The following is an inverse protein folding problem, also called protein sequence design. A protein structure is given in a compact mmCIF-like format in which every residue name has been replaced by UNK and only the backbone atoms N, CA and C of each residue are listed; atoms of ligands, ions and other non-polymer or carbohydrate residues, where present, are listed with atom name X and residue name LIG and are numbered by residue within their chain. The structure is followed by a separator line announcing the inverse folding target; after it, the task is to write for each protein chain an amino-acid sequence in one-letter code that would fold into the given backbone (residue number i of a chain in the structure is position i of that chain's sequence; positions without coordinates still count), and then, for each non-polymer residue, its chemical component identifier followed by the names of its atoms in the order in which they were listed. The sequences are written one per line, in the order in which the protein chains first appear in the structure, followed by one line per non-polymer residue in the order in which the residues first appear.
data_IF_417139658626
#
_entry.id   IF_417139658626
#
_cell.length_a   1.000
_cell.length_b   1.000
_cell.length_c   1.000
_cell.angle_alpha   90.00
_cell.angle_beta   90.00
_cell.angle_gamma   90.00
#
_symmetry.space_group_name_H-M   'P 1'
#
loop_
_entity.id
_entity.type
_entity.pdbx_description
1 polymer ?
#
# COMPACT_ATOMS: atom_id res chain seq x y z
N UNK A 1 -9.54 28.11 8.01
CA UNK A 1 -9.28 27.22 9.50
C UNK A 1 -7.67 26.96 9.08
N UNK A 2 -6.92 26.82 10.21
CA UNK A 2 -5.39 26.53 9.71
C UNK A 2 -5.52 25.11 9.59
N UNK A 3 -3.97 24.50 8.56
CA UNK A 3 -3.74 23.45 8.46
C UNK A 3 -3.74 22.77 9.82
N UNK A 4 -2.98 22.85 11.24
CA UNK A 4 -2.93 22.20 12.44
C UNK A 4 -4.56 22.00 12.81
N UNK A 5 -5.19 23.47 13.14
CA UNK A 5 -6.85 23.56 13.22
C UNK A 5 -7.80 22.20 12.62
N UNK A 6 -7.32 21.91 11.01
CA UNK A 6 -8.01 20.98 10.17
C UNK A 6 -7.49 19.68 10.93
N UNK A 7 -6.31 19.16 10.80
CA UNK A 7 -5.63 18.02 11.50
C UNK A 7 -6.43 17.49 12.89
N UNK A 8 -6.26 18.54 13.80
CA UNK A 8 -6.73 18.07 15.08
C UNK A 8 -8.15 17.94 14.89
N UNK A 9 -9.49 18.74 13.98
CA UNK A 9 -10.70 18.09 13.78
C UNK A 9 -10.80 16.42 12.55
N UNK A 10 -10.10 16.40 11.93
CA UNK A 10 -9.77 15.18 11.31
C UNK A 10 -9.77 13.85 12.11
N UNK A 11 -8.46 14.16 12.86
CA UNK A 11 -8.21 13.28 14.04
C UNK A 11 -9.20 12.83 15.04
N UNK A 12 -9.85 13.87 15.26
CA UNK A 12 -10.80 13.37 16.67
C UNK A 12 -12.27 13.19 15.64
N UNK A 13 -12.72 13.10 14.33
CA UNK A 13 -13.26 12.80 13.24
C UNK A 13 -12.80 11.18 13.61
N UNK A 14 -11.59 10.71 12.89
CA UNK A 14 -11.16 9.37 13.02
C UNK A 14 -11.30 8.21 14.54
N UNK A 15 -11.40 9.32 15.64
CA UNK A 15 -11.28 8.01 16.66
C UNK A 15 -12.77 7.55 16.90
N UNK A 16 -13.99 7.98 16.29
CA UNK A 16 -15.01 7.84 15.88
C UNK A 16 -15.41 6.67 15.03
N UNK A 17 -14.18 6.38 13.99
CA UNK A 17 -14.44 5.54 12.49
C UNK A 17 -14.00 4.08 12.71
N UNK A 18 -14.42 3.12 12.55
CA UNK A 18 -13.58 2.12 12.57
C UNK A 18 -12.32 2.22 11.28
N UNK A 19 -11.36 0.83 11.95
CA UNK A 19 -10.02 1.16 11.54
C UNK A 19 -9.55 1.46 10.26
N UNK A 20 -10.15 0.76 9.54
CA UNK A 20 -9.92 1.18 8.30
C UNK A 20 -10.02 2.36 7.76
N UNK A 21 -11.24 2.92 8.07
CA UNK A 21 -11.52 4.20 7.94
C UNK A 21 -10.62 5.50 8.91
N UNK A 22 -10.40 4.82 9.83
CA UNK A 22 -9.65 5.48 10.24
C UNK A 22 -8.13 6.24 9.48
N UNK A 23 -7.31 4.94 9.29
CA UNK A 23 -6.37 4.81 8.09
C UNK A 23 -6.59 6.29 7.25
N UNK A 24 -7.55 5.59 6.57
CA UNK A 24 -7.75 6.72 5.53
C UNK A 24 -7.20 8.57 5.62
N UNK A 25 -8.32 8.50 6.81
CA UNK A 25 -8.55 10.09 7.27
C UNK A 25 -7.04 10.33 7.49
N UNK A 26 -6.92 9.75 8.80
CA UNK A 26 -5.11 9.87 9.14
C UNK A 26 -3.93 9.98 7.88
N UNK A 27 -4.03 9.75 6.25
CA UNK A 27 -3.13 9.57 5.62
C UNK A 27 -3.41 11.02 5.04
N UNK A 28 -4.77 11.39 4.39
CA UNK A 28 -5.14 12.42 4.23
C UNK A 28 -5.07 13.63 5.60
N UNK A 29 -4.67 13.14 6.36
CA UNK A 29 -4.59 14.51 7.76
C UNK A 29 -3.02 14.69 7.33
N UNK A 30 -2.37 13.47 7.66
CA UNK A 30 -0.92 13.39 7.74
C UNK A 30 -0.12 14.27 6.08
N UNK A 31 -0.96 14.09 5.07
CA UNK A 31 -0.41 14.97 3.73
C UNK A 31 -1.31 16.45 3.85
N UNK A 32 -2.05 16.64 4.97
CA UNK A 32 -2.53 18.11 4.58
C UNK A 32 -1.19 19.22 5.48
N UNK A 33 -0.51 18.67 6.13
CA UNK A 33 0.84 18.92 6.88
C UNK A 33 1.72 18.86 6.41
N UNK A 34 2.13 17.91 5.00
CA UNK A 34 2.87 17.66 4.49
C UNK A 34 2.84 19.00 2.75
N UNK A 35 1.93 18.80 2.36
CA UNK A 35 1.83 19.15 1.40
C UNK A 35 1.66 21.09 1.18
N UNK A 36 2.10 21.96 -0.22
CA UNK A 36 2.88 23.03 0.04
C UNK A 36 0.82 23.57 -0.37
N UNK A 37 1.51 24.99 0.21
CA UNK A 37 0.30 25.46 0.16
C UNK A 37 -0.40 25.66 -1.85
N UNK A 38 0.92 25.69 -2.65
CA UNK A 38 0.36 26.04 -4.01
C UNK A 38 1.44 24.84 -4.49
N UNK A 39 0.84 24.70 -5.95
CA UNK A 39 2.19 24.02 -6.55
C UNK A 39 3.18 24.32 -6.68
N UNK A 40 4.13 23.34 -7.27
CA UNK A 40 5.81 23.94 -7.01
C UNK A 40 5.79 24.18 -8.57
N UNK A 41 5.74 25.32 -9.34
CA UNK A 41 6.28 25.39 -10.53
C UNK A 41 7.18 24.51 -11.43
N UNK A 42 8.30 24.21 -10.46
CA UNK A 42 9.53 23.79 -11.17
C UNK A 42 9.94 22.35 -11.24
N UNK A 43 8.93 21.32 -11.23
CA UNK A 43 8.72 19.90 -11.22
C UNK A 43 10.70 19.53 -11.50
N UNK A 44 11.49 19.69 -11.90
CA UNK A 44 12.89 19.65 -12.47
C UNK A 44 13.48 19.73 -10.93
N UNK A 45 12.96 20.60 -10.05
CA UNK A 45 13.61 20.95 -8.46
C UNK A 45 13.47 20.33 -7.48
N UNK A 46 12.51 18.95 -7.64
CA UNK A 46 11.66 18.20 -6.39
C UNK A 46 12.87 16.79 -6.60
N UNK A 47 13.46 16.62 -5.71
CA UNK A 47 14.15 15.45 -5.57
C UNK A 47 13.24 14.10 -5.59
N UNK A 48 13.84 12.72 -5.81
CA UNK A 48 12.70 11.77 -5.46
C UNK A 48 12.24 11.86 -4.14
N UNK A 49 13.33 12.45 -3.33
CA UNK A 49 13.24 12.18 -1.78
C UNK A 49 12.48 12.89 -1.21
N UNK A 50 12.24 14.45 -2.02
CA UNK A 50 11.25 15.91 -1.19
C UNK A 50 9.78 14.71 -2.04
N UNK A 51 9.50 14.14 -2.71
CA UNK A 51 8.55 13.37 -3.62
C UNK A 51 8.05 12.49 -2.65
N UNK A 52 9.27 11.53 -2.27
CA UNK A 52 8.48 9.78 -1.47
C UNK A 52 8.07 10.63 -0.12
N UNK A 53 8.77 11.67 0.63
CA UNK A 53 8.58 12.31 1.89
C UNK A 53 7.37 12.81 2.34
N UNK A 54 7.28 13.30 0.99
CA UNK A 54 5.73 14.91 1.47
C UNK A 54 4.49 14.25 0.53
N UNK A 55 4.64 13.59 -0.32
CA UNK A 55 3.21 13.48 -1.00
C UNK A 55 3.03 11.53 -0.96
N UNK A 56 4.02 10.71 -1.18
CA UNK A 56 3.72 8.95 -0.70
C UNK A 56 3.45 8.74 0.78
N UNK A 57 5.04 8.67 1.44
CA UNK A 57 5.35 8.41 3.07
C UNK A 57 4.05 8.82 4.03
N UNK A 58 3.44 10.05 3.46
CA UNK A 58 2.11 10.28 4.53
C UNK A 58 0.94 9.58 4.21
N UNK A 59 0.41 9.26 3.17
CA UNK A 59 -0.38 8.54 2.80
C UNK A 59 -0.11 7.13 2.88
N UNK A 60 0.62 6.54 2.60
CA UNK A 60 1.20 5.12 2.34
C UNK A 60 1.08 4.08 3.78
N UNK A 61 1.83 5.52 4.67
CA UNK A 61 2.28 4.87 5.80
C UNK A 61 1.02 4.62 6.63
N UNK A 62 -0.45 5.29 6.42
CA UNK A 62 -1.62 5.31 7.46
C UNK A 62 -2.01 4.05 6.66
N UNK A 63 -2.02 3.81 5.71
CA UNK A 63 -2.83 2.49 4.67
C UNK A 63 -2.43 1.50 4.95
N UNK A 64 -0.83 0.83 4.96
CA UNK A 64 -0.09 -0.32 4.84
C UNK A 64 0.75 -0.31 5.83
N UNK A 65 1.25 0.56 6.53
CA UNK A 65 2.09 0.31 7.93
C UNK A 65 0.92 0.28 9.98
N UNK A 66 1.25 -0.25 10.34
CA UNK A 66 1.01 -0.12 11.41
C UNK A 66 2.07 -0.70 12.35
N UNK A 67 3.04 -0.15 13.64
CA UNK A 67 3.69 -0.64 14.39
C UNK A 67 3.25 -1.27 15.52
N UNK A 68 2.05 -1.48 16.11
CA UNK A 68 0.98 -1.88 16.73
C UNK A 68 1.63 -3.23 16.01
N UNK A 69 1.00 -3.53 15.09
CA UNK A 69 1.01 -5.05 14.02
C UNK A 69 2.39 -5.24 13.69
N UNK A 70 3.02 -4.54 13.84
CA UNK A 70 4.64 -4.98 13.48
C UNK A 70 4.71 -4.89 12.27
N UNK A 71 4.17 -4.01 11.39
CA UNK A 71 3.91 -3.85 9.77
C UNK A 71 4.18 -2.30 9.73
N UNK A 72 5.58 -2.53 8.89
CA UNK A 72 6.31 -0.91 8.50
C UNK A 72 6.46 -0.70 6.86
N UNK A 73 5.98 0.36 6.37
CA UNK A 73 6.55 1.09 5.51
C UNK A 73 8.55 1.45 4.96
N UNK A 74 8.83 0.57 4.00
CA UNK A 74 10.24 1.36 4.00
C UNK A 74 10.82 1.74 3.05
N UNK A 75 11.41 2.72 2.73
CA UNK A 75 11.78 2.81 1.36
C UNK A 75 13.37 2.58 1.25
N UNK A 76 13.76 1.85 0.14
CA UNK A 76 14.64 1.13 -0.20
C UNK A 76 15.85 1.73 -0.88
N UNK A 77 17.00 1.86 0.01
CA UNK A 77 18.46 2.79 -0.32
C UNK A 77 19.44 2.13 -1.33
N UNK A 78 18.99 0.53 -0.85
CA UNK A 78 20.12 -0.47 -1.12
C UNK A 78 19.89 -1.49 -1.84
N UNK A 79 20.59 -1.94 -3.13
CA UNK A 79 20.40 -3.47 -3.20
C UNK A 79 20.62 -4.45 -2.27
N UNK A 80 20.15 -5.15 -2.10
CA UNK A 80 20.74 -6.10 -0.76
C UNK A 80 21.18 -7.18 -1.38
N UNK A 81 22.48 -6.88 -0.60
CA UNK A 81 23.81 -7.87 -1.22
C UNK A 81 23.58 -9.23 -1.21
N UNK A 82 22.98 -9.71 -1.19
CA UNK A 82 22.46 -11.18 -1.38
C UNK A 82 21.21 -12.14 -2.15
N UNK A 83 20.45 -10.99 -2.85
CA UNK A 83 19.75 -10.99 -3.92
C UNK A 83 19.35 -10.47 -4.96
N UNK A 84 19.45 -10.77 -5.98
CA UNK A 84 18.73 -10.30 -7.34
C UNK A 84 18.84 -8.55 -7.27
N UNK A 85 19.43 -8.35 -8.91
CA UNK A 85 19.44 -7.01 -9.51
C UNK A 85 18.42 -5.99 -9.11
N UNK A 86 17.09 -6.70 -8.64
CA UNK A 86 15.81 -5.94 -8.83
C UNK A 86 15.88 -5.56 -7.38
N UNK A 87 15.46 -4.39 -7.38
CA UNK A 87 14.99 -3.32 -5.82
C UNK A 87 14.04 -2.56 -6.15
N UNK A 88 13.01 -2.79 -5.25
CA UNK A 88 11.51 -1.69 -5.26
C UNK A 88 11.79 -0.60 -4.58
N UNK A 89 11.84 0.49 -4.71
CA UNK A 89 11.79 1.89 -4.40
C UNK A 89 11.02 1.95 -2.93
N UNK A 90 9.88 1.17 -2.69
CA UNK A 90 9.36 0.81 -2.00
C UNK A 90 8.84 -0.87 -1.08
N UNK A 91 8.78 -1.00 0.03
CA UNK A 91 8.72 -2.69 0.84
C UNK A 91 7.95 -2.35 1.74
N UNK A 92 6.63 -3.08 1.76
CA UNK A 92 5.77 -3.20 3.25
C UNK A 92 6.11 -4.66 4.09
N UNK A 93 7.01 -4.17 5.41
CA UNK A 93 7.52 -5.57 5.97
C UNK A 93 6.84 -5.87 7.35
N UNK A 94 7.15 -7.02 7.05
CA UNK A 94 6.64 -7.65 8.88
C UNK A 94 8.17 -6.85 9.56
N UNK A 95 8.01 -6.95 10.83
CA UNK A 95 8.90 -6.43 11.77
C UNK A 95 9.04 -7.45 13.00
N UNK A 96 10.25 -8.35 12.51
CA UNK A 96 10.40 -9.52 13.74
C UNK A 96 11.46 -9.03 14.91
N UNK A 97 11.39 -8.62 16.04
CA UNK A 97 12.33 -7.82 16.65
C UNK A 97 12.80 -7.09 16.54
N UNK A 98 14.06 -7.02 15.80
CA UNK A 98 15.02 -5.55 15.53
C UNK A 98 15.03 -6.25 13.74
N UNK A 99 14.09 -7.05 13.08
CA UNK A 99 14.91 -7.66 12.00
C UNK A 99 13.69 -7.51 10.99
N UNK A 100 13.90 -6.88 9.59
CA UNK A 100 12.77 -7.01 8.60
C UNK A 100 12.45 -8.58 8.58
N UNK A 101 11.04 -8.48 8.58
CA UNK A 101 10.64 -9.84 8.33
C UNK A 101 9.76 -10.18 6.80
N UNK A 102 9.07 -11.14 6.50
CA UNK A 102 8.18 -11.05 5.12
C UNK A 102 7.94 -9.84 4.79
N UNK A 103 7.93 -9.36 3.11
CA UNK A 103 7.54 -8.53 2.40
C UNK A 103 6.05 -8.62 2.41
N UNK A 104 4.82 -7.95 2.87
CA UNK A 104 3.47 -7.78 2.29
C UNK A 104 3.37 -7.13 1.40
N UNK A 105 4.63 -6.16 0.62
CA UNK A 105 4.04 -5.20 -0.25
C UNK A 105 5.26 -4.40 -1.20
N UNK A 106 5.51 -4.47 -2.32
CA UNK A 106 6.66 -3.98 -3.31
C UNK A 106 5.60 -2.83 -3.50
N UNK A 107 6.44 -1.53 -3.91
CA UNK A 107 6.06 0.15 -4.57
C UNK A 107 7.43 0.45 -5.39
N UNK A 108 7.03 1.14 -6.34
CA UNK A 108 8.01 2.39 -7.34
C UNK A 108 7.15 2.91 -7.46
N UNK A 109 8.41 4.14 -7.51
CA UNK A 109 8.00 5.72 -7.33
C UNK A 109 8.52 6.09 -8.58
N UNK A 110 8.06 7.13 -9.66
CA UNK A 110 8.18 7.49 -10.62
C UNK A 110 8.19 9.32 -10.45
N UNK A 111 9.40 10.33 -10.85
CA UNK A 111 8.91 11.41 -11.19
C UNK A 111 7.97 11.10 -12.25
N UNK A 112 6.67 12.17 -12.18
CA UNK A 112 5.71 12.51 -12.93
C UNK A 112 6.79 13.19 -13.71
N UNK A 113 6.99 13.18 -15.38
CA UNK A 113 7.27 14.03 -15.60
C UNK A 113 8.14 13.61 -17.21
N UNK A 114 9.54 14.52 -17.93
CA UNK A 114 9.65 14.22 -19.18
C UNK A 114 10.35 12.72 -19.19
N UNK A 115 10.83 12.25 -18.26
CA UNK A 115 11.92 10.97 -17.90
C UNK A 115 11.20 10.03 -17.89
N UNK A 116 9.85 9.61 -17.45
CA UNK A 116 8.85 8.56 -17.47
C UNK A 116 8.63 8.27 -18.50
N UNK A 117 8.94 7.26 -19.02
CA UNK A 117 8.53 6.60 -20.65
C UNK A 117 7.61 5.62 -19.96
N UNK A 118 6.56 4.72 -21.33
CA UNK A 118 6.29 3.86 -21.28
C UNK A 118 6.80 2.69 -21.11
N UNK A 119 8.12 2.68 -21.61
CA UNK A 119 9.31 1.73 -21.37
C UNK A 119 9.71 1.14 -19.86
N UNK A 120 10.41 2.47 -19.37
CA UNK A 120 10.21 2.41 -17.90
C UNK A 120 9.24 1.89 -17.08
N UNK A 121 8.10 2.39 -17.40
CA UNK A 121 6.69 1.89 -16.62
C UNK A 121 6.29 0.18 -16.90
N UNK A 122 7.01 -0.20 -17.76
CA UNK A 122 6.47 -0.96 -18.23
C UNK A 122 7.87 -2.42 -17.58
N UNK A 123 8.92 -1.76 -17.55
CA UNK A 123 10.12 -2.49 -16.32
C UNK A 123 9.59 -2.39 -14.95
N UNK A 124 9.28 -1.41 -14.46
CA UNK A 124 8.81 -1.16 -13.41
C UNK A 124 7.52 -1.97 -13.09
N UNK A 125 7.02 -2.29 -13.70
CA UNK A 125 5.47 -3.31 -13.97
C UNK A 125 6.19 -4.79 -13.67
N UNK A 126 7.21 -5.11 -14.43
CA UNK A 126 7.87 -6.61 -14.45
C UNK A 126 8.48 -6.74 -13.65
N UNK A 127 9.04 -5.65 -12.89
CA UNK A 127 10.43 -5.40 -11.77
C UNK A 127 9.02 -6.47 -10.36
N UNK A 128 7.70 -5.36 -10.14
CA UNK A 128 7.38 -5.47 -9.44
C UNK A 128 6.34 -6.66 -9.60
N UNK A 129 5.98 -7.59 -10.81
CA UNK A 129 5.61 -8.81 -10.67
C UNK A 129 6.50 -9.62 -10.45
N UNK A 130 7.47 -9.78 -10.99
CA UNK A 130 8.94 -10.36 -10.90
C UNK A 130 9.12 -10.96 -8.84
N UNK A 131 9.04 -9.77 -8.31
CA UNK A 131 9.07 -9.37 -7.11
C UNK A 131 7.54 -10.65 -6.09
N UNK A 132 6.94 -10.04 -6.79
CA UNK A 132 5.57 -10.72 -6.15
C UNK A 132 5.51 -11.86 -6.29
N UNK A 133 5.35 -12.57 -7.55
CA UNK A 133 5.24 -14.10 -7.78
C UNK A 133 6.41 -14.36 -6.85
N UNK A 134 7.65 -14.33 -6.64
CA UNK A 134 8.80 -14.69 -6.12
C UNK A 134 8.69 -14.74 -4.27
N UNK A 135 7.76 -13.15 -3.68
CA UNK A 135 7.11 -13.68 -2.38
C UNK A 135 6.12 -14.70 -2.29
N UNK A 136 4.89 -14.65 -3.01
CA UNK A 136 3.83 -15.58 -3.24
C UNK A 136 4.52 -16.81 -3.27
N UNK A 137 5.20 -17.44 -4.04
CA UNK A 137 6.10 -18.63 -4.36
C UNK A 137 6.58 -19.00 -2.94
N UNK A 138 6.95 -18.26 -2.30
CA UNK A 138 8.25 -18.24 -0.96
C UNK A 138 7.89 -18.43 0.29
N UNK A 139 6.43 -17.82 0.26
CA UNK A 139 5.32 -17.64 1.32
C UNK A 139 3.55 -17.80 1.28
N UNK A 140 3.18 -18.08 0.15
CA UNK A 140 2.01 -18.79 -0.01
C UNK A 140 1.16 -17.47 0.10
N UNK A 141 1.29 -16.58 0.12
CA UNK A 141 0.60 -15.48 0.55
C UNK A 141 0.67 -14.30 -0.50
N UNK A 142 -0.77 -13.63 -0.87
CA UNK A 142 -0.92 -12.36 -1.53
C UNK A 142 -0.37 -11.05 -0.79
N UNK A 143 0.94 -10.51 -1.80
CA UNK A 143 1.07 -9.40 -2.06
C UNK A 143 0.84 -8.18 -2.74
N UNK A 144 0.54 -6.80 -2.03
CA UNK A 144 0.21 -5.50 -2.60
C UNK A 144 1.26 -4.95 -3.40
N UNK A 145 0.87 -5.06 -4.67
CA UNK A 145 1.89 -4.36 -5.35
C UNK A 145 1.14 -2.65 -6.08
N UNK A 146 1.66 -1.49 -6.13
CA UNK A 146 1.45 -0.37 -6.63
C UNK A 146 2.81 0.54 -7.18
N UNK A 147 2.24 1.57 -8.05
CA UNK A 147 2.80 2.42 -8.44
C UNK A 147 2.65 3.79 -7.69
N UNK A 148 3.74 4.19 -6.78
CA UNK A 148 3.12 5.09 -5.88
C UNK A 148 2.73 6.21 -6.76
N UNK A 149 2.59 6.76 -7.82
CA UNK A 149 1.82 8.14 -8.28
C UNK A 149 0.53 7.44 -8.85
N UNK A 150 0.30 6.04 -8.63
CA UNK A 150 -0.81 5.73 -9.15
C UNK A 150 -1.61 5.15 -7.91
N UNK A 151 -1.91 4.99 -7.07
CA UNK A 151 -2.83 3.58 -6.14
C UNK A 151 -4.23 3.74 -6.01
N UNK A 152 -4.17 2.54 -7.07
CA UNK A 152 -5.48 2.20 -7.39
C UNK A 152 -6.49 2.91 -8.39
N UNK A 153 -4.98 3.47 -9.65
CA UNK A 153 -6.01 4.52 -10.74
C UNK A 153 -6.13 5.77 -9.92
N UNK A 154 -5.34 6.62 -8.30
CA UNK A 154 -5.75 7.46 -7.91
C UNK A 154 -3.94 8.25 -7.58
N UNK A 155 -4.02 9.83 -8.49
CA UNK A 155 -3.33 10.83 -8.31
C UNK A 155 -3.18 11.46 -7.46
N UNK A 156 -1.89 11.22 -6.69
CA UNK A 156 -1.56 12.23 -5.47
C UNK A 156 -2.14 13.88 -5.50
N UNK A 157 -2.13 14.18 -4.83
CA UNK A 157 -2.35 15.70 -4.90
C UNK A 157 -0.92 16.56 -4.77
N UNK A 158 -0.83 17.47 -5.35
CA UNK A 158 0.45 18.08 -5.17
C UNK A 158 1.03 19.29 -4.76
N UNK A 159 -0.85 19.57 -4.15
CA UNK A 159 -0.67 20.86 -3.27
C UNK A 159 -1.65 21.14 -2.33
N UNK A 160 -1.57 21.40 -1.53
CA UNK A 160 -2.98 21.66 -0.49
C UNK A 160 -3.99 22.64 -1.49
N UNK A 161 -4.17 23.35 -2.29
CA UNK A 161 -4.89 23.96 -2.88
C UNK A 161 -5.80 23.09 -4.00
N UNK A 162 -4.95 22.00 -4.19
CA UNK A 162 -5.60 20.50 -5.25
C UNK A 162 -6.32 19.29 -3.81
N UNK A 163 -6.22 19.68 -2.97
CA UNK A 163 -6.52 18.76 -2.23
C UNK A 163 -7.84 18.31 -1.98
N UNK A 164 -8.89 19.19 -2.45
CA UNK A 164 -9.76 18.64 -2.65
C UNK A 164 -10.53 18.15 -3.69
N UNK A 165 -9.86 18.20 -4.89
CA UNK A 165 -9.77 17.36 -6.47
C UNK A 165 -9.30 15.80 -5.51
N UNK A 166 -8.30 15.31 -4.37
CA UNK A 166 -8.11 14.42 -4.16
C UNK A 166 -9.04 13.81 -3.66
N UNK A 167 -9.73 14.49 -2.66
CA UNK A 167 -10.83 14.26 -1.81
C UNK A 167 -11.84 14.18 -2.24
N UNK A 168 -12.30 12.94 -3.29
CA UNK A 168 -13.32 12.85 -4.24
C UNK A 168 -13.81 11.35 -3.23
N UNK A 169 -15.31 10.89 -2.98
CA UNK A 169 -15.97 9.68 -2.64
C UNK A 169 -15.72 8.59 -3.35
N UNK A 170 -15.09 9.04 -5.03
CA UNK A 170 -14.27 8.08 -5.79
C UNK A 170 -12.89 7.55 -5.03
N UNK A 171 -12.12 8.43 -5.29
CA UNK A 171 -10.88 8.40 -4.71
C UNK A 171 -10.91 7.84 -3.06
N UNK A 172 -11.23 8.38 -1.90
CA UNK A 172 -12.01 7.91 -0.72
C UNK A 172 -12.02 6.36 -0.60
N UNK A 173 -13.14 5.94 -1.63
CA UNK A 173 -13.38 4.60 -1.62
C UNK A 173 -12.51 3.35 -2.07
N UNK A 174 -11.63 4.23 -3.14
CA UNK A 174 -10.68 3.08 -3.52
C UNK A 174 -9.32 3.23 -2.86
N UNK A 175 -8.95 4.12 -1.99
CA UNK A 175 -8.27 4.14 -0.45
C UNK A 175 -8.92 3.31 0.43
N UNK A 176 -9.81 2.92 0.14
CA UNK A 176 -10.71 2.06 1.68
C UNK A 176 -10.69 0.84 1.05
N UNK A 177 -11.11 0.52 -0.16
CA UNK A 177 -10.61 -0.75 -0.78
C UNK A 177 -9.15 -1.14 -0.83
N UNK A 178 -8.36 -0.90 -1.16
CA UNK A 178 -6.47 -0.67 -1.06
C UNK A 178 -6.22 -1.55 0.46
N UNK A 179 -6.59 -0.22 1.58
CA UNK A 179 -6.50 -0.84 3.02
C UNK A 179 -6.98 -2.21 3.19
N UNK A 180 -8.20 -2.06 2.99
CA UNK A 180 -9.06 -3.60 3.22
C UNK A 180 -8.09 -4.70 2.58
N UNK A 181 -8.27 -4.57 1.37
CA UNK A 181 -7.75 -5.93 0.49
C UNK A 181 -6.57 -5.90 1.30
N UNK A 182 -5.41 -4.67 1.74
CA UNK A 182 -4.33 -4.92 2.28
C UNK A 182 -4.07 -6.13 3.78
N UNK A 183 -4.93 -5.21 4.83
CA UNK A 183 -5.33 -5.78 5.81
C UNK A 183 -5.61 -6.74 6.40
N UNK A 184 -6.43 -7.76 5.18
CA UNK A 184 -7.38 -8.78 4.99
C UNK A 184 -6.99 -9.64 4.18
N UNK A 185 -5.95 -10.15 3.10
CA UNK A 185 -5.56 -10.84 2.14
C UNK A 185 -3.91 -10.24 2.42
N UNK A 186 -3.08 -9.63 2.17
CA UNK A 186 -1.65 -9.30 2.38
C UNK A 186 -1.11 -9.45 3.71
N UNK A 187 -1.79 -9.12 4.89
CA UNK A 187 -1.61 -9.18 6.33
C UNK A 187 -2.38 -10.25 6.93
N UNK A 188 -1.75 -11.57 7.28
CA UNK A 188 -2.59 -12.24 8.70
C UNK A 188 -1.74 -12.14 9.38
N UNK A 189 -2.00 -12.37 11.00
CA UNK A 189 -1.82 -12.96 12.18
C UNK A 189 -1.02 -14.45 11.71
N UNK A 190 0.57 -14.48 11.58
CA UNK A 190 0.35 -15.90 11.62
C UNK A 190 -0.62 -16.56 13.49
N UNK A 191 -1.24 -17.77 12.89
CA UNK A 191 -1.65 -18.33 14.29
C UNK A 191 -0.64 -18.59 15.31
N UNK A 192 -0.66 -18.49 16.16
CA UNK A 192 0.53 -18.53 16.93
C UNK A 192 0.85 -20.19 17.24
N UNK A 193 2.07 -20.29 16.74
CA UNK A 193 2.23 -21.98 16.45
C UNK A 193 2.75 -22.42 17.84
N UNK A 194 1.82 -22.99 18.75
CA UNK A 194 2.26 -23.21 19.55
C UNK A 194 3.29 -24.92 18.90
N UNK A 195 4.50 -24.39 19.29
CA UNK A 195 5.94 -25.65 19.74
C UNK A 195 5.85 -26.64 18.78
N UNK A 196 6.58 -26.73 17.73
CA UNK A 196 7.82 -28.06 18.16
C UNK A 196 9.43 -27.48 17.10
N UNK A 197 10.21 -27.53 17.98
CA UNK A 197 11.37 -27.13 17.44
C UNK A 197 12.19 -27.84 15.70
N UNK A 198 12.70 -27.36 14.89
CA UNK A 198 12.94 -28.06 13.84
C UNK A 198 14.42 -28.89 14.16
N UNK A 199 14.28 -30.36 13.95
CA UNK A 199 15.11 -31.51 14.34
C UNK A 199 16.56 -31.17 12.66
N UNK A 200 17.39 -31.03 12.80
CA UNK A 200 18.35 -31.18 11.86
C UNK A 200 18.97 -32.17 10.74
N UNK A 201 18.33 -32.40 9.63
CA UNK A 201 18.91 -33.02 8.79
C UNK A 201 19.15 -32.55 6.94
N UNK A 202 20.24 -33.13 6.59
CA UNK A 202 20.56 -32.41 5.28
C UNK A 202 19.20 -32.93 4.03
N UNK A 203 19.37 -32.15 3.61
CA UNK A 203 18.51 -31.52 1.81
C UNK A 203 18.83 -32.74 0.84
N UNK A 204 18.45 -33.70 0.36
CA UNK A 204 19.10 -33.85 -1.53
C UNK A 204 18.39 -33.36 -2.50
N UNK A 205 19.02 -32.36 -3.37
CA UNK A 205 19.22 -31.87 -4.38
C UNK A 205 17.88 -32.42 -5.34
N UNK A 206 16.88 -31.62 -5.55
CA UNK A 206 15.96 -31.92 -6.26
C UNK A 206 16.10 -30.77 -7.93
N UNK A 207 16.33 -31.32 -8.69
CA UNK A 207 16.07 -30.92 -10.47
C UNK A 207 14.85 -30.40 -10.43
N UNK A 208 13.78 -29.14 -10.70
CA UNK A 208 13.02 -29.00 -11.10
C UNK A 208 13.14 -28.90 -13.05
N UNK A 209 12.03 -29.71 -13.54
CA UNK A 209 11.74 -29.52 -14.72
C UNK A 209 10.12 -28.99 -14.53
N UNK A 210 10.13 -27.83 -15.95
CA UNK A 210 9.02 -26.81 -15.85
C UNK A 210 8.00 -27.59 -16.34
N UNK A 211 6.76 -27.91 -16.16
CA UNK A 211 5.27 -28.41 -16.38
C UNK A 211 4.85 -27.23 -16.17
N UNK A 212 4.20 -26.49 -17.48
CA UNK A 212 3.05 -25.32 -16.96
C UNK A 212 1.82 -26.30 -17.81
N UNK A 213 1.45 -26.79 -16.62
CA UNK A 213 -0.39 -26.82 -16.78
C UNK A 213 -1.00 -27.43 -15.65
N UNK A 214 -1.02 -26.32 -14.84
CA UNK A 214 -2.54 -26.43 -13.67
C UNK A 214 -2.52 -25.37 -13.43
N UNK A 215 -3.15 -24.34 -13.49
CA UNK A 215 -3.63 -23.37 -12.56
C UNK A 215 -5.20 -23.30 -12.78
N UNK A 216 -5.58 -23.69 -11.55
CA UNK A 216 -7.38 -24.01 -11.79
C UNK A 216 -7.34 -23.10 -11.23
N UNK A 217 -7.88 -21.55 -10.92
CA UNK A 217 -8.14 -20.95 -9.60
C UNK A 217 -8.90 -20.90 -8.99
N UNK A 218 -8.76 -21.84 -7.84
CA UNK A 218 -9.44 -22.06 -6.52
C UNK A 218 -9.99 -20.49 -5.87
N UNK A 219 -11.21 -20.54 -6.29
CA UNK A 219 -12.03 -19.03 -6.21
C UNK A 219 -12.07 -19.43 -4.30
N UNK A 220 -11.38 -18.64 -3.76
CA UNK A 220 -11.29 -18.62 -1.76
C UNK A 220 -12.75 -18.50 -1.50
N UNK A 221 -13.51 -18.82 -0.43
CA UNK A 221 -14.53 -18.54 0.15
C UNK A 221 -14.36 -16.89 1.10
N UNK A 222 -13.50 -16.69 1.10
CA UNK A 222 -12.70 -15.64 1.62
C UNK A 222 -12.98 -14.58 0.96
N UNK A 223 -12.56 -14.37 -0.38
CA UNK A 223 -12.59 -13.20 -1.59
C UNK A 223 -13.67 -12.79 -1.75
N UNK A 224 -14.89 -13.96 -2.23
CA UNK A 224 -16.25 -13.58 -2.25
C UNK A 224 -16.66 -12.86 -1.00
N UNK A 225 -16.77 -12.64 0.10
CA UNK A 225 -17.12 -12.37 1.36
C UNK A 225 -16.73 -11.49 1.47
N UNK A 226 -15.37 -11.01 1.47
CA UNK A 226 -14.63 -9.89 1.47
C UNK A 226 -15.57 -9.01 0.62
N UNK A 227 -15.40 -9.23 -0.96
CA UNK A 227 -16.07 -8.08 -1.94
C UNK A 227 -17.82 -8.27 -1.46
N UNK A 228 -18.36 -9.13 -1.00
CA UNK A 228 -19.71 -8.99 -0.31
C UNK A 228 -19.63 -7.86 1.00
N UNK A 229 -18.00 -7.73 1.53
CA UNK A 229 -18.75 -6.85 2.84
C UNK A 229 -18.48 -5.72 2.65
N UNK A 230 -17.31 -5.08 1.06
CA UNK A 230 -17.08 -4.01 0.70
C UNK A 230 -18.58 -3.34 0.02
N UNK A 231 -19.63 -4.39 -0.58
CA UNK A 231 -20.43 -3.66 -1.21
C UNK A 231 -21.49 -3.60 -0.13
N UNK A 232 -21.50 -4.30 1.06
CA UNK A 232 -22.24 -4.07 2.07
C UNK A 232 -22.07 -2.44 2.78
N UNK A 233 -21.02 -2.25 3.06
CA UNK A 233 -19.94 -1.16 3.55
C UNK A 233 -20.60 0.31 2.98
N UNK A 234 -21.19 -0.62 1.16
CA UNK A 234 -21.32 0.74 0.49
C UNK A 234 -23.20 0.98 0.42
N UNK A 235 -23.81 0.45 0.91
CA UNK A 235 -25.93 0.53 1.21
C UNK A 235 -26.26 1.37 2.19
N UNK A 236 -25.60 1.31 3.43
CA UNK A 236 -25.79 2.20 4.76
C UNK A 236 -25.84 3.54 4.81
N UNK A 237 -25.14 4.40 3.91
CA UNK A 237 -24.71 5.78 3.24
C UNK A 237 -25.55 6.34 2.11
N UNK A 238 -26.76 5.41 1.36
CA UNK A 238 -27.66 5.95 0.45
C UNK A 238 -28.36 6.90 0.84
N UNK A 239 -29.16 6.66 1.86
CA UNK A 239 -29.94 7.81 2.61
C UNK A 239 -29.79 9.21 3.63
N UNK A 240 -29.56 10.26 2.68
CA UNK A 240 -29.23 11.61 3.33
C UNK A 240 -30.01 12.20 2.31
N UNK A 241 -31.64 12.38 2.21
CA UNK A 241 -32.49 13.28 1.26
C UNK A 241 -32.45 14.69 1.70
N UNK A 242 -31.20 15.17 0.99
CA UNK A 242 -31.45 17.16 1.25
C UNK A 242 -32.51 17.10 0.11
N UNK A 243 -33.58 17.54 0.86
CA UNK A 243 -34.58 18.22 0.24
C UNK A 243 -34.12 19.68 0.15
N UNK A 244 -34.14 20.29 -0.82
CA UNK A 244 -33.96 21.73 -1.31
C UNK A 244 -35.47 22.91 -0.95
N UNK A 245 -35.34 23.90 -0.16
CA UNK A 245 -36.17 24.54 -0.19
C UNK A 245 -35.32 26.06 0.16
#
# INVERSE_FOLDING_TARGET
MTPKAAKLHLLTLATSMGPFKSNVVEGITDLLVKLPLYHITDNNKLGEIDVQTRYDDPLLSSIVADTTKKVVLRWSNKKDALTTDICPDTIVSTLVQRAFGQSLGFGEVKLGGNSTTNHSLCLDTLKLAVLSRNSVLKHGRPILTFQVNEIGRITMPEALSSLHSFITLKNLRTLLRVTLLFWHCCYQTEPSSSVVAPVSTPSPVVTYSANISAFSPSTSRHITQLFHMIDNTISKSRDCNIQYK
#
